data_IF_968214438580
#
_entry.id   IF_968214438580
#
_cell.length_a   1.000
_cell.length_b   1.000
_cell.length_c   1.000
_cell.angle_alpha   90.00
_cell.angle_beta   90.00
_cell.angle_gamma   90.00
#
_symmetry.space_group_name_H-M   'P 1'
#
loop_
_entity.id
_entity.type
_entity.pdbx_description
1 polymer ?
#
# COMPACT_ATOMS: atom_id res chain seq x y z
N UNK A 1 -14.26 -1.49 1.96
CA UNK A 1 -13.40 -1.92 2.36
C UNK A 1 -13.45 -1.49 4.36
N UNK A 2 -13.85 -2.09 4.86
CA UNK A 2 -13.18 -1.39 6.49
C UNK A 2 -12.05 -1.55 6.46
N UNK A 3 -11.76 -0.73 7.94
CA UNK A 3 -10.17 -0.62 8.30
C UNK A 3 -10.15 -1.74 9.12
N UNK A 4 -10.59 -2.38 9.56
CA UNK A 4 -10.53 -3.96 10.07
C UNK A 4 -10.51 -5.02 8.87
N UNK A 5 -10.84 -5.09 8.12
CA UNK A 5 -10.74 -5.80 6.51
C UNK A 5 -9.65 -4.92 6.29
N UNK A 6 -9.26 -3.83 6.20
CA UNK A 6 -7.75 -3.69 5.81
C UNK A 6 -6.92 -4.03 5.98
N UNK A 7 -6.96 -3.89 7.82
CA UNK A 7 -5.54 -4.32 8.32
C UNK A 7 -5.35 -6.10 8.63
N UNK A 8 -6.90 -6.56 8.30
CA UNK A 8 -6.38 -8.13 8.24
C UNK A 8 -6.00 -8.58 6.74
N UNK A 9 -6.32 -7.74 5.74
CA UNK A 9 -5.80 -7.65 4.57
C UNK A 9 -3.73 -7.76 4.47
N UNK A 10 -3.51 -6.70 5.02
CA UNK A 10 -2.35 -5.94 5.46
C UNK A 10 -1.34 -7.14 6.38
N UNK A 11 -1.98 -7.76 7.72
CA UNK A 11 -1.67 -8.74 8.29
C UNK A 11 -1.51 -10.04 7.02
N UNK A 12 -2.17 -10.29 6.25
CA UNK A 12 -2.31 -11.64 5.49
C UNK A 12 -0.90 -11.33 4.28
N UNK A 13 -0.81 -10.13 3.86
CA UNK A 13 0.27 -9.88 2.54
C UNK A 13 1.57 -9.91 3.42
N UNK A 14 1.89 -9.37 4.62
CA UNK A 14 3.22 -9.84 5.45
C UNK A 14 3.32 -11.23 5.57
N UNK A 15 2.42 -12.00 5.84
CA UNK A 15 2.49 -13.15 5.99
C UNK A 15 3.27 -13.99 4.80
N UNK A 16 2.22 -13.81 3.66
CA UNK A 16 2.89 -14.24 2.34
C UNK A 16 3.87 -13.69 2.00
N UNK A 17 4.23 -12.41 2.16
CA UNK A 17 5.64 -12.33 1.90
C UNK A 17 6.58 -12.90 2.49
N UNK A 18 6.83 -13.31 3.87
CA UNK A 18 7.75 -14.05 4.67
C UNK A 18 7.79 -15.23 4.25
N UNK A 19 6.48 -16.01 3.88
CA UNK A 19 6.76 -17.48 3.16
C UNK A 19 7.17 -17.01 1.71
N UNK A 20 7.17 -16.16 1.21
CA UNK A 20 7.79 -16.24 -0.48
C UNK A 20 9.26 -16.07 0.04
N UNK A 21 9.78 -15.16 0.80
CA UNK A 21 11.33 -15.14 1.23
C UNK A 21 11.54 -16.07 1.64
N UNK A 22 11.43 -17.06 2.46
CA UNK A 22 11.71 -18.31 2.82
C UNK A 22 11.79 -19.37 1.88
N UNK A 23 10.74 -19.44 0.94
CA UNK A 23 10.74 -20.20 -0.47
C UNK A 23 11.79 -19.97 -1.29
N UNK A 24 12.15 -18.65 -1.49
CA UNK A 24 13.56 -18.28 -2.38
C UNK A 24 14.95 -18.21 -1.85
N UNK A 25 15.30 -17.88 -0.43
CA UNK A 25 15.87 -18.60 0.60
C UNK A 25 16.61 -20.45 0.29
N UNK A 26 15.21 -21.04 -0.02
CA UNK A 26 15.06 -22.70 -0.23
C UNK A 26 15.64 -22.55 -1.90
N UNK A 27 16.40 -22.69 -2.21
CA UNK A 27 17.07 -23.07 -3.55
C UNK A 27 15.97 -24.29 -4.29
N UNK A 28 14.79 -24.25 -3.87
CA UNK A 28 14.14 -25.32 -5.17
C UNK A 28 12.84 -24.71 -5.57
N UNK A 29 12.62 -23.66 -5.23
CA UNK A 29 11.08 -22.62 -5.99
C UNK A 29 11.95 -21.80 -7.09
N UNK A 30 11.52 -21.69 -8.58
CA UNK A 30 11.95 -20.79 -9.74
C UNK A 30 11.92 -19.28 -9.00
N UNK A 31 13.20 -19.26 -9.23
CA UNK A 31 13.15 -17.70 -8.18
C UNK A 31 12.35 -16.42 -9.41
N UNK A 32 12.27 -16.36 -10.74
CA UNK A 32 11.34 -15.83 -11.11
C UNK A 32 10.04 -15.41 -10.53
N UNK A 33 10.14 -16.61 -10.24
CA UNK A 33 8.22 -16.60 -10.15
C UNK A 33 7.74 -16.09 -8.88
N UNK A 34 9.16 -16.83 -7.70
CA UNK A 34 9.07 -15.70 -6.70
C UNK A 34 9.24 -14.34 -6.51
N UNK A 35 9.78 -14.15 -7.40
CA UNK A 35 10.36 -12.54 -7.78
C UNK A 35 8.84 -11.76 -7.97
N UNK A 36 8.39 -12.43 -9.22
CA UNK A 36 6.79 -12.00 -9.52
C UNK A 36 6.04 -11.79 -8.44
N UNK A 37 5.60 -12.78 -7.53
CA UNK A 37 4.66 -12.61 -6.35
C UNK A 37 4.97 -11.93 -5.56
N UNK A 38 6.44 -11.50 -5.02
CA UNK A 38 7.04 -10.66 -3.94
C UNK A 38 6.41 -9.10 -4.73
N UNK A 39 6.31 -8.68 -6.08
CA UNK A 39 6.06 -7.55 -7.07
C UNK A 39 4.74 -7.67 -6.47
N UNK A 40 3.82 -8.68 -6.05
CA UNK A 40 2.40 -8.52 -6.54
C UNK A 40 1.76 -8.38 -4.96
N UNK A 41 2.62 -8.81 -3.93
CA UNK A 41 2.48 -8.32 -2.69
C UNK A 41 2.93 -7.03 -2.61
N UNK A 42 3.84 -6.51 -2.91
CA UNK A 42 4.61 -5.46 -2.53
C UNK A 42 3.23 -3.75 -3.05
N UNK A 43 3.00 -4.25 -4.36
CA UNK A 43 2.10 -3.15 -5.19
C UNK A 43 0.60 -3.44 -4.52
N UNK A 44 0.52 -4.17 -3.80
CA UNK A 44 -0.86 -4.90 -3.10
C UNK A 44 -0.76 -3.62 -1.79
N UNK A 45 0.00 -3.78 -0.75
CA UNK A 45 0.60 -2.95 0.62
C UNK A 45 0.48 -1.80 0.15
N UNK A 46 1.24 -1.75 -1.20
CA UNK A 46 1.28 -0.35 -1.46
C UNK A 46 0.09 0.32 -1.64
N UNK A 47 -1.03 0.01 -2.66
CA UNK A 47 -2.04 0.37 -2.28
C UNK A 47 -3.13 0.19 -1.40
N UNK A 48 -2.71 -0.43 -0.46
CA UNK A 48 -4.06 -0.40 0.51
C UNK A 48 -3.55 1.02 1.52
N UNK A 49 -1.88 1.15 1.62
CA UNK A 49 -1.31 2.19 2.19
C UNK A 49 -1.90 3.54 1.88
N UNK A 50 -1.89 3.69 0.42
CA UNK A 50 -2.51 4.72 -0.16
C UNK A 50 -3.53 5.11 0.01
N UNK A 51 -4.41 3.71 0.38
CA UNK A 51 -5.83 4.41 0.53
C UNK A 51 -6.03 4.61 2.06
N UNK A 52 -5.68 4.22 2.60
CA UNK A 52 -5.35 4.68 4.22
C UNK A 52 -4.52 6.22 4.51
N UNK A 53 -3.63 6.79 3.52
CA UNK A 53 -2.93 8.23 3.68
C UNK A 53 -3.69 9.50 2.74
N UNK A 54 -4.82 8.73 2.00
CA UNK A 54 -5.59 9.88 1.43
C UNK A 54 -6.53 10.75 2.62
N UNK A 55 -5.60 12.09 2.63
CA UNK A 55 -6.67 13.28 3.61
C UNK A 55 -7.83 13.18 3.11
N UNK A 56 -9.23 13.01 4.10
CA UNK A 56 -10.24 13.61 3.63
C UNK A 56 -9.73 15.23 2.56
N UNK A 57 -10.22 15.21 1.33
CA UNK A 57 -10.46 15.93 0.64
C UNK A 57 -11.05 17.05 1.25
N UNK A 58 -10.92 17.96 2.44
CA UNK A 58 -11.49 18.82 2.49
C UNK A 58 -11.75 19.91 1.07
N UNK A 59 -13.02 20.12 0.77
CA UNK A 59 -13.02 21.41 0.10
C UNK A 59 -12.53 22.86 -0.10
N UNK A 60 -11.91 23.01 1.03
CA UNK A 60 -11.70 24.53 2.02
C UNK A 60 -9.87 25.08 1.60
N UNK A 61 -10.31 25.85 0.60
CA UNK A 61 -9.07 27.22 0.81
C UNK A 61 -9.05 27.77 -0.77
N UNK A 62 -9.74 27.80 -1.60
CA UNK A 62 -9.85 28.35 -2.97
C UNK A 62 -10.51 30.57 -2.06
N UNK A 63 -10.06 31.20 -1.06
CA UNK A 63 -10.05 31.96 -0.85
C UNK A 63 -9.17 32.81 -1.30
N UNK A 64 -8.61 33.29 -2.42
CA UNK A 64 -7.30 34.42 -2.37
C UNK A 64 -8.76 34.66 -3.41
N UNK A 65 -8.82 36.03 -3.29
CA UNK A 65 -8.16 37.48 -4.32
C UNK A 65 -8.93 38.30 -3.21
N UNK A 66 -8.52 38.69 -2.16
CA UNK A 66 -8.91 40.42 -2.40
C UNK A 66 -8.02 41.39 -2.40
N UNK A 67 -7.34 42.01 -2.88
CA UNK A 67 -6.15 43.20 -2.72
C UNK A 67 -6.75 44.30 -2.20
N UNK A 68 -6.43 45.06 -1.38
CA UNK A 68 -6.59 45.91 -0.74
C UNK A 68 -5.28 46.69 -0.15
N UNK A 69 -4.36 47.17 -0.98
CA UNK A 69 -2.95 47.69 -0.70
C UNK A 69 -3.45 49.40 -0.12
N UNK A 70 -3.21 49.79 0.90
CA UNK A 70 -3.65 51.23 1.49
C UNK A 70 -3.28 52.40 0.76
#
# INVERSE_FOLDING_TARGET
MNESDRQNRISQLHNHRHVLLQQRDRRGAPIATIDMELNVVRSELQALYEVGRKPPQHPSALKATTPQLV
#
